data_IF_305768582479
#
_entry.id   IF_305768582479
#
_cell.length_a   1.000
_cell.length_b   1.000
_cell.length_c   1.000
_cell.angle_alpha   90.00
_cell.angle_beta   90.00
_cell.angle_gamma   90.00
#
_symmetry.space_group_name_H-M   'P 1'
#
loop_
_entity.id
_entity.type
_entity.pdbx_description
1 polymer ?
#
# COMPACT_ATOMS: atom_id res chain seq x y z
N UNK A 1 8.19 9.51 -16.90
CA UNK A 1 7.05 9.74 -15.92
C UNK A 1 6.35 9.55 -15.32
N UNK A 2 6.95 8.71 -14.54
CA UNK A 2 6.32 7.60 -13.32
C UNK A 2 4.89 7.77 -12.61
N UNK A 3 3.80 7.16 -12.99
CA UNK A 3 2.34 7.45 -12.48
C UNK A 3 2.68 7.07 -10.42
N UNK A 4 2.02 7.94 -9.93
CA UNK A 4 2.07 8.05 -8.61
C UNK A 4 1.31 6.63 -8.45
N UNK A 5 1.74 6.37 -7.11
CA UNK A 5 1.02 5.15 -6.84
C UNK A 5 -0.74 4.96 -6.21
N UNK A 6 -1.45 4.26 -6.30
CA UNK A 6 -2.96 4.28 -5.78
C UNK A 6 -2.86 4.11 -4.20
N UNK A 7 -3.67 4.05 -3.55
CA UNK A 7 -4.06 4.13 -2.08
C UNK A 7 -4.66 2.26 -1.94
N UNK A 8 -4.70 1.95 -2.94
CA UNK A 8 -4.71 0.45 -3.25
C UNK A 8 -3.50 0.00 -3.25
N UNK A 9 -2.60 0.40 -4.04
CA UNK A 9 -1.16 0.00 -4.37
C UNK A 9 -0.55 -0.14 -2.65
N UNK A 10 -0.67 1.40 -2.04
CA UNK A 10 -0.09 1.14 -0.72
C UNK A 10 -0.71 0.25 0.29
N UNK A 11 -1.78 -0.41 -0.07
CA UNK A 11 -2.40 -1.03 0.93
C UNK A 11 -1.69 -2.74 0.59
N UNK A 12 -2.16 -2.77 -0.74
CA UNK A 12 -0.75 -3.95 -1.07
C UNK A 12 0.27 -4.21 -0.67
N UNK A 13 1.10 -3.07 -0.55
CA UNK A 13 2.30 -3.11 -0.27
C UNK A 13 2.84 -3.45 1.49
N UNK A 14 1.64 -2.56 2.27
CA UNK A 14 1.58 -2.45 3.84
C UNK A 14 1.35 -4.00 3.96
N UNK A 15 0.27 -4.77 3.26
CA UNK A 15 -0.35 -5.74 3.84
C UNK A 15 0.98 -6.94 3.68
N UNK A 16 1.80 -6.85 2.21
CA UNK A 16 2.71 -7.64 2.02
C UNK A 16 3.74 -7.57 3.25
N UNK A 17 4.46 -6.30 3.44
CA UNK A 17 5.19 -5.96 4.18
C UNK A 17 4.77 -6.52 5.69
N UNK A 18 3.84 -6.65 6.31
CA UNK A 18 3.65 -6.86 7.54
C UNK A 18 3.09 -8.75 7.25
N UNK A 19 2.91 -8.99 6.23
CA UNK A 19 2.86 -10.69 6.56
C UNK A 19 4.17 -11.41 5.88
N UNK A 20 5.04 -10.47 5.69
CA UNK A 20 6.50 -10.83 5.65
C UNK A 20 7.56 -11.56 6.78
N UNK A 21 8.06 -12.67 6.78
CA UNK A 21 8.85 -13.69 7.29
C UNK A 21 9.42 -12.50 7.83
N UNK A 22 10.07 -12.48 9.05
CA UNK A 22 10.97 -12.00 9.61
C UNK A 22 11.90 -12.75 10.16
N UNK A 23 13.26 -12.33 9.84
CA UNK A 23 14.44 -12.71 9.85
C UNK A 23 15.44 -12.36 8.84
N UNK A 24 16.64 -13.39 9.22
CA UNK A 24 17.50 -12.96 7.90
C UNK A 24 17.21 -14.63 6.83
N UNK A 25 17.64 -13.90 5.18
CA UNK A 25 16.74 -15.14 4.28
C UNK A 25 18.51 -15.06 3.60
N UNK A 26 18.39 -16.54 3.35
CA UNK A 26 19.55 -17.41 2.81
C UNK A 26 19.17 -17.86 1.55
N UNK A 27 20.11 -17.81 0.46
CA UNK A 27 19.54 -18.34 -0.84
C UNK A 27 20.30 -19.75 -0.73
N UNK A 28 19.71 -21.13 -0.87
CA UNK A 28 20.04 -22.73 -0.68
C UNK A 28 19.68 -22.71 -2.52
N UNK A 29 21.00 -23.59 -3.09
CA UNK A 29 20.54 -24.38 -3.96
C UNK A 29 20.11 -25.53 -4.13
N UNK A 30 18.82 -26.25 -4.63
CA UNK A 30 18.60 -27.47 -4.35
C UNK A 30 19.51 -28.23 -5.56
N UNK A 31 19.35 -29.50 -5.42
CA UNK A 31 19.59 -30.36 -6.33
C UNK A 31 18.53 -30.47 -7.69
N UNK A 32 19.58 -30.43 -8.78
CA UNK A 32 18.66 -30.91 -10.18
C UNK A 32 17.44 -31.62 -10.01
N UNK A 33 16.21 -31.96 -10.32
CA UNK A 33 15.27 -32.73 -10.66
C UNK A 33 15.29 -33.38 -12.23
N UNK A 34 14.32 -34.23 -12.27
CA UNK A 34 14.88 -35.09 -13.63
C UNK A 34 13.60 -34.66 -14.86
N UNK A 35 13.33 -33.09 -14.49
CA UNK A 35 12.63 -32.28 -15.33
C UNK A 35 13.22 -31.02 -15.50
N UNK A 36 13.80 -30.57 -15.00
CA UNK A 36 15.15 -29.48 -15.13
C UNK A 36 16.26 -29.81 -14.59
N UNK A 37 17.24 -29.98 -15.77
CA UNK A 37 18.45 -30.04 -15.12
C UNK A 37 19.21 -28.77 -14.28
N UNK A 38 18.89 -27.88 -15.00
CA UNK A 38 19.02 -26.28 -14.34
C UNK A 38 19.64 -26.05 -12.81
N UNK A 39 19.91 -25.92 -11.72
CA UNK A 39 20.14 -25.48 -10.60
C UNK A 39 19.16 -24.49 -10.63
N UNK A 40 18.35 -24.94 -9.49
CA UNK A 40 17.21 -23.76 -8.94
C UNK A 40 17.82 -23.58 -7.41
N UNK A 41 17.19 -21.77 -7.37
CA UNK A 41 17.62 -21.56 -6.16
C UNK A 41 16.07 -21.55 -4.98
N UNK A 42 16.38 -21.98 -3.71
CA UNK A 42 15.39 -21.77 -2.91
C UNK A 42 15.86 -20.73 -2.12
N UNK A 43 14.66 -19.17 -1.65
CA UNK A 43 15.12 -18.75 -0.05
C UNK A 43 14.15 -18.79 0.90
N UNK A 44 15.28 -19.45 2.23
CA UNK A 44 14.83 -19.99 3.45
C UNK A 44 15.13 -18.86 4.30
N UNK A 45 14.17 -18.58 5.62
CA UNK A 45 14.62 -17.71 6.46
C UNK A 45 14.18 -18.71 7.84
N UNK A 46 15.28 -18.86 8.83
CA UNK A 46 15.05 -19.53 10.42
C UNK A 46 14.51 -18.56 10.98
N UNK A 47 13.15 -19.33 11.58
CA UNK A 47 12.87 -18.41 12.82
C UNK A 47 12.20 -19.19 14.05
N UNK A 48 12.31 -19.05 15.18
CA UNK A 48 11.54 -19.66 16.12
C UNK A 48 10.49 -19.00 16.44
N UNK A 49 9.39 -20.32 16.23
CA UNK A 49 8.02 -19.91 16.47
C UNK A 49 7.69 -19.21 18.15
N UNK A 50 6.27 -18.54 18.41
CA UNK A 50 6.19 -18.36 19.73
C UNK A 50 6.60 -19.22 20.91
N UNK A 51 6.28 -20.52 20.53
CA UNK A 51 6.50 -22.13 21.19
C UNK A 51 7.73 -22.12 21.77
N UNK A 52 8.82 -21.17 20.99
CA UNK A 52 10.13 -21.96 21.16
C UNK A 52 10.92 -22.98 20.63
N UNK A 53 9.84 -23.67 19.86
CA UNK A 53 10.13 -25.09 19.22
C UNK A 53 9.62 -25.63 18.04
N UNK A 54 9.83 -24.78 17.09
CA UNK A 54 10.09 -25.07 16.04
C UNK A 54 10.81 -24.37 14.68
N UNK A 55 12.47 -24.49 14.60
CA UNK A 55 13.04 -24.03 13.45
C UNK A 55 12.49 -23.94 12.05
N UNK A 56 10.93 -23.48 11.83
CA UNK A 56 10.70 -23.60 10.35
C UNK A 56 10.85 -23.10 9.31
N UNK A 57 11.72 -23.71 8.23
CA UNK A 57 12.04 -23.21 7.08
C UNK A 57 10.50 -23.01 6.06
N UNK A 58 10.59 -21.40 5.89
CA UNK A 58 9.13 -21.42 5.16
C UNK A 58 10.21 -21.17 3.95
N UNK A 59 9.67 -21.90 2.91
CA UNK A 59 10.91 -22.09 1.49
C UNK A 59 9.69 -20.62 0.72
N UNK A 60 10.50 -19.83 -0.31
CA UNK A 60 9.66 -18.93 -1.07
C UNK A 60 8.99 -19.94 -1.95
N UNK A 61 7.91 -20.42 -2.37
CA UNK A 61 7.11 -21.49 -2.79
C UNK A 61 7.56 -21.50 -4.77
N UNK A 62 8.50 -20.40 -5.53
CA UNK A 62 9.23 -20.41 -6.48
C UNK A 62 10.47 -20.69 -7.03
N UNK A 63 10.89 -21.34 -7.52
CA UNK A 63 12.76 -21.40 -8.38
C UNK A 63 12.57 -20.33 -8.65
N UNK A 64 13.85 -19.60 -8.06
CA UNK A 64 14.77 -18.17 -8.50
C UNK A 64 15.57 -18.63 -9.17
N UNK A 65 16.29 -17.57 -10.14
CA UNK A 65 17.69 -17.87 -10.31
C UNK A 65 18.80 -17.35 -9.56
N UNK A 66 19.87 -17.65 -9.67
CA UNK A 66 20.90 -17.73 -8.37
C UNK A 66 20.83 -16.03 -7.92
N UNK A 67 21.03 -15.27 -9.09
CA UNK A 67 21.75 -14.15 -8.79
C UNK A 67 19.91 -13.25 -7.73
N UNK A 68 18.70 -13.28 -8.52
CA UNK A 68 17.75 -12.72 -7.62
C UNK A 68 17.18 -14.20 -6.54
N UNK A 69 17.42 -15.04 -6.18
CA UNK A 69 18.19 -15.65 -4.31
C UNK A 69 18.96 -14.87 -3.95
N UNK A 70 20.20 -14.75 -4.23
CA UNK A 70 21.00 -13.45 -3.35
C UNK A 70 20.98 -12.75 -3.15
N UNK A 71 20.30 -11.69 -4.33
CA UNK A 71 19.73 -10.60 -3.94
C UNK A 71 18.71 -10.83 -3.03
N UNK A 72 17.74 -11.34 -3.08
CA UNK A 72 16.81 -11.74 -1.87
C UNK A 72 17.07 -11.73 -0.48
N UNK A 73 18.23 -12.94 -0.71
CA UNK A 73 19.06 -13.38 0.82
C UNK A 73 20.18 -11.98 1.48
N UNK A 74 20.62 -11.24 0.99
CA UNK A 74 21.13 -10.03 0.80
C UNK A 74 19.94 -9.16 1.76
N UNK A 75 18.98 -9.25 1.53
CA UNK A 75 18.17 -7.97 1.71
C UNK A 75 18.13 -8.17 3.67
N UNK A 76 17.93 -6.46 3.90
CA UNK A 76 18.56 -5.99 5.55
C UNK A 76 17.23 -7.04 6.02
N UNK A 77 16.77 -7.52 6.92
CA UNK A 77 15.91 -7.80 7.91
C UNK A 77 14.85 -6.52 7.91
N UNK A 78 15.48 -5.24 8.45
CA UNK A 78 14.83 -4.02 8.65
C UNK A 78 14.16 -3.16 7.13
N UNK A 79 14.68 -3.26 5.74
CA UNK A 79 14.30 -3.29 4.74
C UNK A 79 12.29 -3.55 4.80
N UNK A 80 11.87 -4.64 5.13
CA UNK A 80 10.40 -4.33 5.02
C UNK A 80 9.66 -2.99 6.17
N UNK A 81 10.56 -3.57 7.24
CA UNK A 81 9.92 -2.42 8.40
C UNK A 81 10.47 -1.00 7.29
N UNK A 82 11.10 -0.11 6.63
CA UNK A 82 11.32 0.72 6.24
C UNK A 82 10.13 0.75 5.13
N UNK A 83 10.12 -0.03 4.41
CA UNK A 83 9.11 0.19 3.24
C UNK A 83 7.82 -0.14 3.65
N UNK A 84 7.52 -0.67 4.95
CA UNK A 84 5.98 0.13 5.72
C UNK A 84 6.03 1.72 6.53
N UNK A 85 7.10 2.12 6.67
CA UNK A 85 7.28 3.12 7.53
C UNK A 85 6.96 4.05 6.41
N UNK A 86 7.47 3.84 5.12
CA UNK A 86 7.42 4.52 3.78
C UNK A 86 6.02 4.60 2.69
N UNK A 87 5.55 3.48 3.26
CA UNK A 87 4.08 3.33 2.68
C UNK A 87 3.03 4.03 3.35
N UNK A 88 3.59 4.39 4.82
CA UNK A 88 2.53 5.07 6.08
C UNK A 88 2.82 6.55 5.42
N UNK A 89 4.21 7.26 5.56
CA UNK A 89 4.27 8.39 4.85
C UNK A 89 3.70 8.97 3.88
N UNK A 90 4.13 8.04 2.66
CA UNK A 90 2.88 8.26 0.91
C UNK A 90 2.09 8.52 1.64
N UNK A 91 1.19 7.51 2.53
CA UNK A 91 -0.57 7.61 2.45
C UNK A 91 -0.67 9.42 2.83
N UNK A 92 0.02 9.45 4.03
CA UNK A 92 -0.45 10.94 5.16
C UNK A 92 0.14 11.88 3.78
N UNK A 93 1.07 11.73 2.94
CA UNK A 93 1.36 12.94 2.01
C UNK A 93 0.20 12.70 0.74
N UNK A 94 -0.42 11.83 0.59
CA UNK A 94 -1.34 11.93 -0.62
C UNK A 94 -2.69 12.10 -0.02
N UNK A 95 -2.88 11.58 1.38
CA UNK A 95 -3.96 12.56 2.21
C UNK A 95 -4.04 14.19 2.22
N UNK A 96 -2.95 14.03 2.75
CA UNK A 96 -2.97 15.79 3.13
C UNK A 96 -3.01 16.73 1.81
N UNK A 97 -2.47 15.77 0.50
CA UNK A 97 -2.09 16.67 -0.81
C UNK A 97 -4.20 16.43 -1.55
N UNK A 98 -4.50 15.67 -1.22
CA UNK A 98 -6.42 15.35 -1.32
C UNK A 98 -6.80 16.01 -0.64
N UNK A 99 -6.81 16.45 0.84
CA UNK A 99 -7.48 17.30 1.70
C UNK A 99 -7.32 18.64 1.13
N UNK A 100 -5.81 18.97 0.74
CA UNK A 100 -5.66 20.77 0.46
C UNK A 100 -6.51 21.08 -1.13
N UNK A 101 -6.50 19.62 -2.15
CA UNK A 101 -6.77 20.30 -3.66
C UNK A 101 -8.37 20.70 -3.11
N UNK A 102 -9.41 19.42 -2.16
CA UNK A 102 -10.87 19.65 -2.31
C UNK A 102 -10.94 21.01 -1.63
N UNK A 103 -9.89 21.10 -0.57
CA UNK A 103 -10.09 22.53 0.45
C UNK A 103 -9.84 24.16 -0.85
N UNK A 104 -8.99 23.59 -1.76
CA UNK A 104 -8.78 24.82 -2.71
C UNK A 104 -9.51 24.86 -3.44
N UNK A 105 -10.52 24.08 -4.05
CA UNK A 105 -11.25 24.11 -5.32
C UNK A 105 -12.93 24.25 -4.17
N UNK A 106 -12.86 23.99 -3.32
CA UNK A 106 -14.37 24.12 -2.31
C UNK A 106 -14.03 26.31 -2.09
N UNK A 107 -12.79 26.80 -2.08
CA UNK A 107 -12.78 28.30 -1.69
C UNK A 107 -12.96 28.99 -3.08
N UNK A 108 -12.56 27.79 -4.28
CA UNK A 108 -12.60 28.51 -5.52
C UNK A 108 -13.99 29.02 -5.59
N UNK A 109 -15.17 27.83 -5.76
CA UNK A 109 -16.22 27.58 -5.78
C UNK A 109 -17.10 28.67 -4.96
N UNK A 110 -16.57 29.00 -3.97
CA UNK A 110 -17.29 29.92 -3.09
C UNK A 110 -16.85 31.00 -3.61
N UNK A 111 -15.45 31.88 -4.17
CA UNK A 111 -15.07 32.80 -4.57
C UNK A 111 -15.86 33.65 -5.97
N UNK A 112 -16.22 32.33 -6.88
CA UNK A 112 -17.03 32.57 -8.04
C UNK A 112 -18.60 32.41 -7.77
N UNK A 113 -18.94 32.62 -6.71
CA UNK A 113 -20.43 32.24 -6.27
C UNK A 113 -21.61 33.55 -6.31
N UNK A 114 -22.51 34.18 -7.43
CA UNK A 114 -22.51 35.31 -7.26
C UNK A 114 -23.88 35.30 -6.29
N UNK A 115 -23.58 36.99 -5.71
CA UNK A 115 -24.06 37.00 -4.77
C UNK A 115 -25.40 36.11 -4.79
N UNK A 116 -25.88 35.59 -3.29
CA UNK A 116 -27.20 35.21 -2.54
C UNK A 116 -28.49 36.17 -2.77
N UNK A 117 -28.47 36.37 -3.58
CA UNK A 117 -29.76 37.67 -4.21
C UNK A 117 -30.59 37.36 -5.18
N UNK A 118 -31.38 36.15 -4.54
CA UNK A 118 -33.16 35.91 -5.42
C UNK A 118 -32.77 34.48 -5.45
N UNK A 119 -34.01 34.03 -4.23
CA UNK A 119 -34.61 32.55 -3.80
C UNK A 119 -35.49 32.31 -4.94
N UNK A 120 -35.82 32.77 -6.01
CA UNK A 120 -36.78 32.35 -6.92
C UNK A 120 -35.81 31.91 -8.39
N UNK A 121 -36.39 31.07 -8.62
CA UNK A 121 -36.18 29.64 -9.74
C UNK A 121 -34.79 29.26 -9.82
N UNK A 122 -34.34 28.18 -9.06
CA UNK A 122 -34.04 27.05 -10.03
C UNK A 122 -33.52 25.76 -9.14
N UNK A 123 -33.88 24.43 -8.90
CA UNK A 123 -33.48 22.99 -8.20
C UNK A 123 -32.08 22.63 -8.49
N UNK A 124 -31.53 23.83 -8.55
CA UNK A 124 -30.13 23.35 -8.38
C UNK A 124 -29.15 23.33 -7.31
N UNK A 125 -28.38 23.14 -6.52
CA UNK A 125 -27.77 23.13 -5.22
C UNK A 125 -27.10 24.51 -5.43
N UNK A 126 -27.14 25.28 -4.08
CA UNK A 126 -26.27 26.83 -4.22
C UNK A 126 -24.90 25.99 -4.48
N UNK A 127 -23.77 26.94 -4.89
CA UNK A 127 -22.34 26.02 -4.88
C UNK A 127 -21.78 26.02 -3.58
N UNK A 128 -22.11 26.92 -2.57
CA UNK A 128 -21.71 27.41 -1.35
C UNK A 128 -21.84 25.61 -0.69
N UNK A 129 -23.33 25.19 -0.80
CA UNK A 129 -23.55 23.79 -0.71
C UNK A 129 -23.03 22.98 -0.90
N UNK A 130 -22.18 23.13 -2.33
CA UNK A 130 -21.10 21.94 -2.82
C UNK A 130 -20.15 22.63 -2.64
N UNK A 131 -19.20 22.87 -2.10
CA UNK A 131 -18.16 23.44 -1.39
C UNK A 131 -18.03 22.97 -0.40
N UNK A 132 -19.26 23.52 0.80
CA UNK A 132 -19.28 23.00 2.29
C UNK A 132 -19.40 21.32 2.24
N UNK A 133 -19.71 20.31 0.91
CA UNK A 133 -19.90 19.20 1.01
C UNK A 133 -18.31 18.62 0.58
N UNK A 134 -17.47 19.37 -0.46
CA UNK A 134 -16.78 19.24 -0.52
C UNK A 134 -15.65 19.18 0.53
N UNK A 135 -15.26 20.08 1.50
CA UNK A 135 -14.78 20.44 2.56
C UNK A 135 -14.85 19.34 3.40
N UNK A 136 -16.58 19.00 3.73
CA UNK A 136 -16.53 17.53 4.70
C UNK A 136 -15.85 15.93 4.30
N UNK A 137 -16.13 16.34 2.91
CA UNK A 137 -15.28 15.49 2.37
C UNK A 137 -13.90 15.10 2.33
N UNK A 138 -13.28 16.08 2.34
CA UNK A 138 -12.01 16.62 2.92
C UNK A 138 -11.38 16.28 3.72
N UNK A 139 -12.23 16.10 5.22
CA UNK A 139 -11.85 15.73 6.53
C UNK A 139 -11.99 14.24 6.51
N UNK A 140 -12.80 13.71 6.01
CA UNK A 140 -12.89 12.07 5.67
C UNK A 140 -12.39 11.33 5.76
N UNK A 141 -11.36 10.51 5.91
CA UNK A 141 -10.15 10.12 5.96
C UNK A 141 -10.87 9.08 5.23
N UNK A 142 -10.04 8.23 3.70
CA UNK A 142 -10.56 7.49 2.95
C UNK A 142 -10.39 6.39 3.36
N UNK A 143 -11.26 5.58 4.16
CA UNK A 143 -10.73 4.27 4.56
C UNK A 143 -12.37 3.76 4.98
N UNK A 144 -12.37 3.54 3.80
CA UNK A 144 -13.27 2.42 2.94
C UNK A 144 -13.45 1.85 2.03
N UNK A 145 -13.32 0.33 1.58
CA UNK A 145 -13.58 -0.61 2.46
C UNK A 145 -13.01 -1.95 1.79
N UNK A 146 -12.53 -2.53 3.27
CA UNK A 146 -11.75 -4.23 2.95
C UNK A 146 -13.39 -4.71 3.74
N UNK A 147 -14.66 -4.83 3.24
CA UNK A 147 -16.14 -5.55 3.22
C UNK A 147 -15.58 -6.43 2.27
N UNK A 148 -15.46 -8.22 3.05
CA UNK A 148 -16.16 -9.31 2.23
C UNK A 148 -15.76 -9.66 1.31
N UNK A 149 -14.96 -11.10 1.60
CA UNK A 149 -14.42 -11.91 0.24
C UNK A 149 -13.93 -12.88 1.02
N UNK A 150 -14.01 -13.83 1.91
CA UNK A 150 -14.16 -15.08 2.55
C UNK A 150 -14.92 -15.90 1.34
N UNK A 151 -15.14 -16.81 0.94
CA UNK A 151 -15.55 -18.19 0.59
C UNK A 151 -14.25 -19.15 0.21
#
# INVERSE_FOLDING_TARGET
MTSPLTDQQLDGIEARADAATPGTWTAVELPPNEHDPRPVYWVKTEYIDEDGCTTRQTVADAPWRMADAEYIAAMRPEVAKILVTEARRLRAELAATRTNSLTTEADELVAHCPEHGSRDTVWMNCHCDVAADMRRRALVPTSVASEGGAL
#
